data_IF_610437821501
#
_entry.id   IF_610437821501
#
_cell.length_a   1.000
_cell.length_b   1.000
_cell.length_c   1.000
_cell.angle_alpha   90.00
_cell.angle_beta   90.00
_cell.angle_gamma   90.00
#
_symmetry.space_group_name_H-M   'P 1'
#
loop_
_entity.id
_entity.type
_entity.pdbx_description
1 polymer ?
#
# COMPACT_ATOMS: atom_id res chain seq x y z
N UNK A 1 28.84 22.42 -55.67
CA UNK A 1 27.69 22.66 -56.46
C UNK A 1 26.71 22.00 -55.39
N UNK A 2 26.58 23.32 -54.76
CA UNK A 2 24.97 24.48 -54.84
C UNK A 2 23.65 23.46 -54.67
N UNK A 3 22.96 23.69 -54.04
CA UNK A 3 22.18 24.98 -53.37
C UNK A 3 21.12 24.04 -52.56
N UNK A 4 21.64 24.12 -50.76
CA UNK A 4 20.10 24.86 -50.29
C UNK A 4 18.90 24.97 -50.67
N UNK A 5 17.46 24.42 -49.89
CA UNK A 5 17.13 25.28 -48.55
C UNK A 5 16.01 24.93 -48.42
N UNK A 6 15.30 24.48 -46.66
CA UNK A 6 15.14 25.28 -45.63
C UNK A 6 13.70 26.01 -45.81
N UNK A 7 13.04 25.51 -44.84
CA UNK A 7 12.10 26.67 -43.92
C UNK A 7 11.08 27.19 -44.52
N UNK A 8 9.73 27.21 -43.94
CA UNK A 8 9.32 27.21 -42.36
C UNK A 8 8.10 27.77 -42.55
N UNK A 9 6.85 28.01 -41.28
CA UNK A 9 6.00 28.85 -41.02
C UNK A 9 4.93 29.10 -41.77
N UNK A 10 3.59 28.83 -41.24
CA UNK A 10 3.13 30.08 -41.22
C UNK A 10 1.71 30.54 -41.34
N UNK A 11 0.45 30.62 -40.89
CA UNK A 11 -0.53 31.66 -40.88
C UNK A 11 -1.36 31.77 -41.72
N UNK A 12 -2.75 32.12 -41.78
CA UNK A 12 -3.69 32.94 -42.46
C UNK A 12 -4.73 33.03 -42.84
N UNK A 13 -5.60 32.82 -43.19
CA UNK A 13 -6.53 33.39 -43.81
C UNK A 13 -6.74 34.62 -45.41
N UNK A 14 -6.93 33.84 -46.93
CA UNK A 14 -8.10 34.70 -47.09
C UNK A 14 -8.39 34.86 -48.34
N UNK A 15 -9.67 34.55 -48.66
CA UNK A 15 -10.68 35.31 -49.70
C UNK A 15 -11.86 35.41 -49.86
N UNK A 16 -12.38 36.96 -49.94
CA UNK A 16 -13.05 37.93 -49.57
C UNK A 16 -14.40 37.41 -50.77
N UNK A 17 -15.58 36.89 -50.28
CA UNK A 17 -16.73 37.19 -51.09
C UNK A 17 -17.71 37.91 -50.32
N UNK A 18 -18.53 39.22 -51.00
CA UNK A 18 -19.37 40.57 -50.85
C UNK A 18 -20.45 40.40 -49.46
N UNK A 19 -21.51 41.32 -48.99
CA UNK A 19 -22.11 40.78 -48.21
C UNK A 19 -23.54 40.37 -48.33
N UNK A 20 -23.75 39.64 -47.00
CA UNK A 20 -25.02 39.11 -46.64
C UNK A 20 -25.55 40.03 -45.13
N UNK A 21 -26.34 40.46 -45.03
CA UNK A 21 -27.50 41.47 -43.96
C UNK A 21 -27.05 40.42 -42.56
N UNK A 22 -26.15 40.32 -41.70
CA UNK A 22 -26.76 40.75 -40.44
C UNK A 22 -27.75 39.39 -39.71
N UNK A 23 -27.81 37.99 -40.15
CA UNK A 23 -28.38 37.33 -39.66
C UNK A 23 -27.25 36.37 -38.54
N UNK A 24 -26.05 36.20 -39.27
CA UNK A 24 -24.81 35.01 -38.90
C UNK A 24 -23.50 35.72 -37.78
N UNK A 25 -23.88 37.16 -37.47
CA UNK A 25 -22.75 37.86 -37.06
C UNK A 25 -23.17 37.68 -35.34
N UNK A 26 -24.59 38.31 -35.18
CA UNK A 26 -25.38 38.39 -34.02
C UNK A 26 -25.01 36.42 -33.34
N UNK A 27 -25.99 35.70 -34.38
CA UNK A 27 -25.72 34.37 -33.82
C UNK A 27 -24.71 33.63 -33.19
N UNK A 28 -23.34 34.42 -34.03
CA UNK A 28 -22.10 33.86 -33.65
C UNK A 28 -21.55 34.51 -32.45
N UNK A 29 -21.82 36.27 -32.35
CA UNK A 29 -21.73 36.79 -31.05
C UNK A 29 -22.51 36.31 -29.80
N UNK A 30 -23.53 35.88 -30.00
CA UNK A 30 -24.60 35.33 -28.80
C UNK A 30 -24.39 33.83 -28.54
N UNK A 31 -23.49 33.08 -29.84
CA UNK A 31 -22.64 31.70 -29.35
C UNK A 31 -21.66 31.91 -28.57
N UNK A 32 -20.57 32.68 -28.79
CA UNK A 32 -19.39 33.16 -28.50
C UNK A 32 -19.65 33.55 -27.24
N UNK A 33 -20.63 34.73 -27.02
CA UNK A 33 -20.55 35.28 -25.28
C UNK A 33 -21.66 34.06 -24.72
N UNK A 34 -22.54 33.45 -24.99
CA UNK A 34 -23.36 31.79 -24.17
C UNK A 34 -22.34 31.25 -24.19
N UNK A 35 -21.29 30.37 -24.98
CA UNK A 35 -20.15 29.75 -25.10
C UNK A 35 -18.82 30.73 -23.51
N UNK A 36 -18.62 31.75 -23.45
CA UNK A 36 -17.57 32.36 -22.68
C UNK A 36 -18.59 32.64 -21.51
N UNK A 37 -19.58 33.12 -21.20
CA UNK A 37 -20.55 32.91 -19.84
C UNK A 37 -20.76 31.56 -19.52
N UNK A 38 -20.91 30.41 -20.23
CA UNK A 38 -20.96 29.38 -19.84
C UNK A 38 -19.51 28.59 -19.22
N UNK A 39 -18.75 28.94 -19.76
CA UNK A 39 -17.18 28.75 -19.45
C UNK A 39 -16.73 29.32 -18.42
N UNK A 40 -17.47 30.94 -18.26
CA UNK A 40 -17.40 31.37 -17.19
C UNK A 40 -17.90 31.41 -15.80
N UNK A 41 -19.46 30.78 -15.91
CA UNK A 41 -20.17 30.11 -15.01
C UNK A 41 -19.73 28.67 -14.71
N UNK A 42 -19.01 27.80 -15.05
CA UNK A 42 -18.69 26.64 -14.64
C UNK A 42 -17.43 26.47 -14.16
N UNK A 43 -16.82 27.68 -14.68
CA UNK A 43 -15.34 28.68 -14.31
C UNK A 43 -15.64 28.90 -12.63
N UNK A 44 -16.56 29.39 -12.40
CA UNK A 44 -16.72 30.34 -11.42
C UNK A 44 -17.22 29.52 -10.19
N UNK A 45 -18.07 28.54 -10.43
CA UNK A 45 -18.39 27.58 -9.72
C UNK A 45 -17.79 26.68 -9.41
N UNK A 46 -16.91 26.25 -10.05
CA UNK A 46 -15.50 25.25 -9.87
C UNK A 46 -14.81 25.57 -8.80
N UNK A 47 -14.39 27.19 -8.84
CA UNK A 47 -13.47 28.07 -8.12
C UNK A 47 -14.03 28.05 -6.61
N UNK A 48 -15.63 28.53 -6.85
CA UNK A 48 -16.07 28.54 -5.48
C UNK A 48 -16.43 26.63 -4.88
N UNK A 49 -16.30 25.77 -5.72
CA UNK A 49 -16.29 24.38 -4.74
C UNK A 49 -15.02 24.07 -4.58
N UNK A 50 -13.98 24.09 -5.28
CA UNK A 50 -12.46 23.95 -4.81
C UNK A 50 -12.18 25.11 -3.44
N UNK A 51 -12.73 26.33 -3.24
CA UNK A 51 -12.51 27.15 -2.22
C UNK A 51 -13.23 26.89 -1.09
N UNK A 52 -14.21 26.19 -1.37
CA UNK A 52 -15.15 25.14 -0.24
C UNK A 52 -14.51 23.94 0.33
N UNK A 53 -13.78 23.43 -0.71
CA UNK A 53 -13.31 21.75 -0.43
C UNK A 53 -11.69 22.68 0.73
N UNK A 54 -10.82 23.49 0.09
CA UNK A 54 -9.95 23.80 0.95
C UNK A 54 -10.21 24.73 2.56
N UNK A 55 -11.02 25.13 2.46
CA UNK A 55 -12.04 25.81 3.73
C UNK A 55 -12.33 24.68 4.49
N UNK A 56 -13.32 23.70 3.66
CA UNK A 56 -13.20 22.47 4.87
C UNK A 56 -12.11 21.70 5.05
N UNK A 57 -10.98 21.73 4.38
CA UNK A 57 -10.08 20.94 4.81
C UNK A 57 -9.13 21.80 5.40
N UNK A 58 -9.55 23.07 5.97
CA UNK A 58 -8.44 23.71 6.78
C UNK A 58 -8.66 23.30 8.01
N UNK A 59 -10.42 23.51 8.17
CA UNK A 59 -11.13 23.02 9.75
C UNK A 59 -10.22 21.73 10.14
N UNK A 60 -9.94 20.86 9.49
CA UNK A 60 -9.12 19.60 10.04
C UNK A 60 -7.57 19.88 10.20
N UNK A 61 -7.46 20.91 10.33
CA UNK A 61 -6.08 21.64 11.09
C UNK A 61 -5.17 20.96 9.49
N UNK A 62 -5.40 20.98 8.07
CA UNK A 62 -4.60 20.61 7.17
C UNK A 62 -4.70 21.78 6.35
N UNK A 63 -3.90 21.35 4.85
CA UNK A 63 -3.73 22.12 4.21
C UNK A 63 -4.26 21.18 2.62
N UNK A 64 -5.09 21.39 1.76
CA UNK A 64 -5.42 21.25 0.85
C UNK A 64 -4.32 21.00 -0.33
N UNK A 65 -3.38 20.29 -0.65
CA UNK A 65 -2.37 20.50 -1.52
C UNK A 65 -3.07 20.30 -3.13
N UNK A 66 -2.37 20.93 -3.85
CA UNK A 66 -2.76 20.67 -5.07
C UNK A 66 -1.30 20.90 -6.09
N UNK A 67 0.03 19.97 -5.46
CA UNK A 67 0.63 20.00 -5.82
C UNK A 67 1.11 18.57 -7.03
N UNK A 68 -0.01 17.97 -7.32
CA UNK A 68 0.83 16.70 -7.90
C UNK A 68 1.23 16.71 -9.06
N UNK A 69 1.36 17.59 -9.75
CA UNK A 69 2.53 18.53 -11.10
C UNK A 69 4.10 18.12 -10.73
N UNK A 70 4.56 18.31 -9.34
CA UNK A 70 5.25 18.15 -8.76
C UNK A 70 5.82 16.65 -8.20
N UNK A 71 5.59 16.08 -8.58
CA UNK A 71 5.92 14.69 -8.46
C UNK A 71 6.57 13.97 -9.30
N UNK A 72 8.01 13.38 -9.05
CA UNK A 72 8.91 12.71 -9.48
C UNK A 72 9.18 11.60 -10.68
N UNK A 73 9.41 10.86 -11.36
CA UNK A 73 9.56 10.14 -11.89
C UNK A 73 8.47 8.71 -11.72
N UNK A 74 7.51 8.61 -12.98
CA UNK A 74 6.85 7.53 -12.71
C UNK A 74 7.52 6.21 -13.32
N UNK A 75 7.72 5.54 -12.34
CA UNK A 75 8.98 3.84 -13.31
C UNK A 75 7.91 3.41 -13.80
N UNK A 76 7.49 3.11 -15.29
CA UNK A 76 6.83 2.08 -15.75
C UNK A 76 7.54 0.59 -16.12
N UNK A 77 7.09 -0.40 -16.07
CA UNK A 77 7.85 -1.57 -16.18
C UNK A 77 8.52 -2.00 -17.33
N UNK A 78 7.89 -1.36 -18.84
CA UNK A 78 8.12 -1.22 -20.13
C UNK A 78 9.42 -0.52 -20.77
N UNK A 79 9.77 0.29 -19.16
CA UNK A 79 11.40 1.30 -19.16
C UNK A 79 12.66 0.42 -18.89
N UNK A 80 12.25 -1.06 -18.08
CA UNK A 80 13.07 -1.40 -17.63
C UNK A 80 14.45 -2.27 -18.89
N UNK A 81 15.40 -1.71 -18.62
CA UNK A 81 16.50 -2.59 -19.38
C UNK A 81 17.44 -3.26 -18.25
N UNK A 82 17.43 -4.80 -18.48
CA UNK A 82 18.33 -5.72 -17.61
C UNK A 82 19.03 -5.98 -18.54
N UNK A 83 20.27 -5.73 -17.70
CA UNK A 83 21.81 -6.67 -18.60
C UNK A 83 21.48 -8.18 -18.61
N UNK A 84 22.38 -8.61 -19.67
CA UNK A 84 21.98 -9.79 -20.01
C UNK A 84 22.62 -10.76 -18.04
N UNK A 85 21.61 -11.59 -17.86
CA UNK A 85 21.61 -12.60 -16.57
C UNK A 85 22.83 -13.43 -16.65
N UNK A 86 24.09 -13.81 -16.72
CA UNK A 86 25.11 -14.33 -16.93
C UNK A 86 25.13 -15.59 -15.82
N UNK A 87 24.66 -16.69 -16.35
CA UNK A 87 24.89 -18.09 -15.38
C UNK A 87 23.74 -18.09 -14.48
N UNK A 88 22.05 -18.72 -14.88
CA UNK A 88 21.28 -18.26 -14.32
C UNK A 88 21.40 -19.73 -13.03
N UNK A 89 22.60 -20.44 -12.49
CA UNK A 89 23.03 -21.39 -11.88
C UNK A 89 23.86 -21.45 -10.70
N UNK A 90 24.50 -19.80 -10.63
CA UNK A 90 25.33 -19.73 -9.71
C UNK A 90 24.69 -19.10 -8.32
N UNK A 91 24.39 -19.71 -7.17
CA UNK A 91 24.08 -18.92 -6.02
C UNK A 91 25.47 -17.82 -5.42
N UNK A 92 24.91 -16.84 -4.99
CA UNK A 92 25.59 -15.72 -4.46
C UNK A 92 26.04 -16.30 -3.11
N UNK A 93 26.85 -16.98 -2.69
CA UNK A 93 27.37 -17.47 -1.29
C UNK A 93 27.16 -16.16 -0.05
N UNK A 94 26.03 -15.70 0.72
CA UNK A 94 26.62 -14.54 1.89
C UNK A 94 26.15 -15.01 3.34
N UNK A 95 26.10 -13.81 4.57
CA UNK A 95 25.93 -13.87 5.08
C UNK A 95 24.76 -13.02 5.92
N UNK A 96 23.17 -13.19 6.07
CA UNK A 96 22.15 -11.71 6.39
C UNK A 96 22.44 -12.40 7.71
N UNK A 97 23.15 -11.72 9.13
CA UNK A 97 22.53 -11.72 10.11
C UNK A 97 21.35 -10.50 10.35
N UNK A 98 20.54 -11.02 11.21
CA UNK A 98 19.70 -10.14 11.59
C UNK A 98 20.01 -9.64 12.80
N UNK A 99 19.90 -8.14 12.66
CA UNK A 99 20.49 -7.33 13.81
C UNK A 99 19.41 -7.22 14.48
N UNK A 100 19.47 -8.22 16.05
CA UNK A 100 18.94 -8.08 17.24
C UNK A 100 18.62 -6.70 18.06
N UNK A 101 17.65 -5.94 17.95
CA UNK A 101 17.72 -4.35 17.92
C UNK A 101 17.83 -4.42 20.23
N UNK A 102 19.24 -4.69 20.03
CA UNK A 102 19.04 -4.73 22.16
C UNK A 102 18.91 -3.88 22.58
N UNK A 103 18.84 -2.69 21.94
CA UNK A 103 18.40 -1.40 22.54
C UNK A 103 17.14 -0.39 22.35
N UNK A 104 16.45 -0.45 23.48
CA UNK A 104 14.56 0.11 23.33
C UNK A 104 14.81 1.33 22.73
N UNK A 105 15.73 1.59 21.31
CA UNK A 105 15.62 2.95 20.96
C UNK A 105 14.70 3.20 19.63
N UNK A 106 14.15 4.58 19.29
CA UNK A 106 13.28 4.53 18.30
C UNK A 106 14.39 4.27 16.90
N UNK A 107 13.53 3.65 16.06
CA UNK A 107 13.63 3.08 14.71
C UNK A 107 14.08 4.09 13.76
N UNK A 108 15.47 3.85 13.09
CA UNK A 108 15.41 4.48 11.77
C UNK A 108 15.28 3.65 10.59
N UNK A 109 14.73 4.04 9.94
CA UNK A 109 14.18 3.45 8.75
C UNK A 109 15.66 3.60 7.67
N UNK A 110 16.06 4.07 7.67
CA UNK A 110 17.46 4.30 6.88
C UNK A 110 18.50 3.41 6.84
N UNK A 111 18.65 2.99 8.47
CA UNK A 111 19.76 2.16 8.72
C UNK A 111 19.19 0.41 9.55
N UNK A 112 17.85 0.31 9.76
CA UNK A 112 17.65 -0.60 9.75
C UNK A 112 17.08 -1.72 8.74
N UNK A 113 17.22 -3.06 8.93
CA UNK A 113 16.81 -3.95 8.00
C UNK A 113 15.65 -4.94 8.78
N UNK A 114 14.61 -4.63 7.91
CA UNK A 114 13.10 -6.03 8.74
C UNK A 114 13.43 -6.84 7.73
N UNK A 115 13.17 -8.09 8.53
CA UNK A 115 12.79 -9.07 8.12
C UNK A 115 11.42 -9.38 8.97
N UNK A 116 10.52 -9.18 8.01
CA UNK A 116 9.18 -8.73 8.26
C UNK A 116 8.16 -10.12 7.87
N UNK A 117 7.17 -10.16 8.31
CA UNK A 117 5.56 -10.79 8.17
C UNK A 117 4.56 -9.61 8.32
N UNK A 118 3.75 -10.36 7.26
CA UNK A 118 2.57 -9.46 7.58
C UNK A 118 1.12 -10.48 8.73
N UNK A 119 0.12 -9.47 9.81
CA UNK A 119 -0.37 -10.26 9.84
C UNK A 119 -2.15 -9.78 9.68
N UNK A 120 -2.22 -10.55 8.06
CA UNK A 120 -3.43 -10.02 7.16
C UNK A 120 -4.77 -11.29 7.66
N UNK A 121 -5.56 -10.66 7.00
CA UNK A 121 -6.44 -11.76 7.55
C UNK A 121 -6.94 -12.09 9.10
N UNK A 122 -6.36 -10.98 10.02
CA UNK A 122 -6.70 -11.11 11.46
C UNK A 122 -7.41 -10.15 11.84
N UNK A 123 -7.11 -8.97 11.78
CA UNK A 123 -8.03 -7.72 12.15
C UNK A 123 -8.75 -6.93 11.37
N UNK A 124 -8.50 -7.68 9.83
CA UNK A 124 -9.53 -7.08 8.52
C UNK A 124 -9.50 -8.67 7.91
N UNK A 125 -10.42 -8.93 7.73
CA UNK A 125 -10.92 -9.93 6.92
C UNK A 125 -10.87 -10.16 5.20
N UNK A 126 -10.40 -11.14 4.41
CA UNK A 126 -10.40 -11.52 3.09
C UNK A 126 -10.69 -13.04 3.02
N UNK A 127 -11.78 -12.93 1.65
CA UNK A 127 -12.54 -14.29 1.80
C UNK A 127 -11.63 -15.79 1.55
N UNK A 128 -10.50 -15.68 0.83
CA UNK A 128 -9.75 -16.51 0.42
C UNK A 128 -8.50 -16.76 1.22
N UNK A 129 -8.56 -16.35 2.05
CA UNK A 129 -7.03 -16.58 3.31
C UNK A 129 -7.20 -17.77 4.46
N UNK A 130 -8.80 -18.14 4.47
CA UNK A 130 -9.76 -18.96 5.57
C UNK A 130 -10.63 -19.97 4.95
N UNK A 131 -10.46 -20.73 4.02
CA UNK A 131 -11.75 -20.84 3.19
C UNK A 131 -12.62 -21.84 4.50
N UNK A 132 -11.93 -22.46 5.29
CA UNK A 132 -12.88 -22.97 5.82
C UNK A 132 -13.65 -22.46 6.87
N UNK A 133 -12.85 -21.62 7.97
CA UNK A 133 -13.50 -20.28 8.58
C UNK A 133 -14.76 -19.76 8.02
N UNK A 134 -14.27 -18.84 6.76
CA UNK A 134 -15.53 -18.13 5.69
C UNK A 134 -16.38 -18.97 5.41
N UNK A 135 -16.29 -20.30 4.79
CA UNK A 135 -17.60 -20.97 4.73
C UNK A 135 -18.80 -21.21 5.91
N UNK A 136 -17.84 -21.37 7.26
CA UNK A 136 -18.39 -22.28 8.31
C UNK A 136 -18.66 -20.44 9.00
N UNK A 137 -18.60 -19.37 8.51
CA UNK A 137 -19.17 -18.16 9.60
C UNK A 137 -19.57 -16.98 8.63
N UNK A 138 -19.09 -16.86 7.44
CA UNK A 138 -19.71 -15.87 6.88
C UNK A 138 -20.05 -16.51 5.36
N UNK A 139 -19.94 -17.47 4.64
CA UNK A 139 -20.25 -18.12 3.52
C UNK A 139 -20.17 -17.74 2.21
N UNK A 140 -19.89 -18.01 1.00
CA UNK A 140 -19.76 -17.65 -0.34
C UNK A 140 -20.66 -16.56 -0.87
N UNK A 141 -21.72 -15.90 -0.33
CA UNK A 141 -22.38 -15.23 -0.97
C UNK A 141 -21.93 -13.62 -0.59
N UNK A 142 -21.60 -13.35 0.12
CA UNK A 142 -20.99 -12.26 0.45
C UNK A 142 -19.04 -11.68 -0.15
N UNK A 143 -18.65 -11.05 -0.72
CA UNK A 143 -17.40 -10.69 -1.23
C UNK A 143 -16.38 -9.93 -0.24
N UNK A 144 -17.13 -9.18 0.59
CA UNK A 144 -15.88 -8.44 1.88
C UNK A 144 -16.62 -8.63 3.49
N UNK A 145 -15.80 -8.40 4.26
CA UNK A 145 -16.19 -7.78 5.45
C UNK A 145 -17.26 -7.50 5.82
N UNK A 146 -17.56 -5.88 4.97
CA UNK A 146 -18.56 -5.02 5.03
C UNK A 146 -19.98 -5.52 4.65
N UNK A 147 -19.67 -6.15 3.19
CA UNK A 147 -21.28 -6.04 2.87
C UNK A 147 -21.80 -7.68 3.88
N UNK A 148 -20.86 -8.78 4.31
CA UNK A 148 -21.52 -9.88 5.58
C UNK A 148 -21.94 -9.19 6.34
N UNK A 149 -21.31 -7.98 7.32
CA UNK A 149 -21.61 -7.81 8.41
C UNK A 149 -22.84 -6.61 8.14
N UNK A 150 -23.01 -5.94 6.76
CA UNK A 150 -23.88 -5.45 6.84
C UNK A 150 -25.51 -6.14 6.98
N UNK A 151 -25.49 -7.30 5.95
CA UNK A 151 -26.62 -8.85 6.44
C UNK A 151 -27.00 -9.00 6.94
N UNK A 152 -25.90 -9.77 8.29
CA UNK A 152 -26.04 -10.25 9.38
C UNK A 152 -26.48 -9.74 11.02
N UNK A 153 -25.76 -8.29 10.62
CA UNK A 153 -25.89 -7.62 11.78
C UNK A 153 -24.39 -7.50 12.38
N UNK A 154 -24.46 -6.46 13.60
CA UNK A 154 -23.50 -6.64 14.17
C UNK A 154 -23.36 -8.03 15.56
N UNK A 155 -24.94 -8.11 16.23
CA UNK A 155 -24.81 -9.32 16.79
C UNK A 155 -24.87 -10.08 16.53
N UNK A 156 -24.87 -10.43 15.03
CA UNK A 156 -24.21 -11.72 14.47
C UNK A 156 -22.24 -11.99 14.10
N UNK A 157 -21.92 -10.86 13.36
CA UNK A 157 -21.24 -10.51 12.51
C UNK A 157 -19.89 -10.29 14.06
N UNK A 158 -20.29 -9.76 15.37
CA UNK A 158 -19.48 -9.08 16.32
C UNK A 158 -18.74 -10.58 17.02
N UNK A 159 -19.21 -11.18 17.69
CA UNK A 159 -19.07 -12.70 18.10
C UNK A 159 -18.22 -13.54 17.52
N UNK A 160 -18.73 -13.58 15.85
CA UNK A 160 -17.71 -14.24 15.19
C UNK A 160 -16.45 -13.78 14.89
N UNK A 161 -16.31 -12.68 14.88
CA UNK A 161 -14.62 -11.76 14.44
C UNK A 161 -14.57 -11.81 15.89
N UNK A 162 -14.45 -11.40 16.86
CA UNK A 162 -13.87 -11.90 18.11
C UNK A 162 -13.58 -12.49 18.90
N UNK A 163 -13.95 -14.25 18.09
CA UNK A 163 -13.88 -15.25 18.81
C UNK A 163 -12.35 -15.66 17.54
N UNK A 164 -13.12 -14.44 16.28
CA UNK A 164 -11.27 -14.92 15.50
C UNK A 164 -10.25 -14.09 15.84
N UNK A 165 -10.32 -12.72 16.31
CA UNK A 165 -9.11 -11.93 16.90
C UNK A 165 -8.83 -12.73 18.00
N UNK A 166 -9.39 -13.44 18.75
CA UNK A 166 -8.84 -14.25 19.97
C UNK A 166 -7.77 -15.12 19.41
N UNK A 167 -8.18 -16.09 18.76
CA UNK A 167 -7.58 -16.95 18.14
C UNK A 167 -6.87 -17.41 17.15
N UNK A 168 -6.80 -16.90 16.22
CA UNK A 168 -6.02 -16.06 14.59
C UNK A 168 -4.26 -16.44 15.06
N UNK A 169 -4.49 -15.45 15.66
CA UNK A 169 -3.14 -15.29 16.38
C UNK A 169 -2.65 -15.57 17.29
N UNK A 170 -1.79 -15.58 18.16
CA UNK A 170 -1.46 -16.19 19.43
C UNK A 170 0.03 -15.96 19.72
N UNK A 171 0.89 -15.93 21.08
CA UNK A 171 1.52 -15.70 21.28
C UNK A 171 2.80 -17.11 21.32
N UNK A 172 2.14 -18.25 20.62
CA UNK A 172 2.69 -19.16 19.95
C UNK A 172 3.62 -19.16 18.64
N UNK A 173 2.42 -17.79 18.09
CA UNK A 173 2.79 -17.60 16.72
C UNK A 173 4.25 -16.50 16.72
N UNK A 174 4.37 -15.66 17.53
CA UNK A 174 5.42 -14.83 17.99
C UNK A 174 6.58 -15.71 18.47
N UNK A 175 6.31 -16.36 18.68
CA UNK A 175 7.79 -17.36 19.17
C UNK A 175 8.65 -18.21 18.44
N UNK A 176 7.78 -18.61 17.33
CA UNK A 176 8.05 -19.09 16.33
C UNK A 176 8.65 -18.05 15.18
N UNK A 177 8.32 -17.31 15.03
CA UNK A 177 8.44 -15.99 14.39
C UNK A 177 9.73 -15.83 14.88
N UNK A 178 9.95 -15.64 16.06
CA UNK A 178 11.26 -15.18 16.61
C UNK A 178 12.10 -15.81 16.96
N UNK A 179 12.07 -17.24 16.74
CA UNK A 179 13.37 -18.21 16.63
C UNK A 179 13.54 -18.62 15.41
N UNK A 180 13.39 -17.97 14.21
CA UNK A 180 13.00 -17.77 13.11
C UNK A 180 13.97 -16.37 12.48
N UNK A 181 14.25 -15.64 13.45
CA UNK A 181 14.56 -14.29 13.31
C UNK A 181 13.49 -13.27 12.59
N UNK A 182 12.62 -13.44 12.68
CA UNK A 182 11.68 -12.44 12.60
C UNK A 182 11.77 -11.13 13.34
N UNK A 183 12.00 -9.50 12.90
CA UNK A 183 12.33 -8.77 13.57
C UNK A 183 11.12 -7.72 13.73
N UNK A 184 10.59 -7.72 12.39
CA UNK A 184 9.05 -7.24 12.30
C UNK A 184 7.79 -7.51 11.89
N UNK A 185 6.57 -7.04 12.55
CA UNK A 185 4.78 -7.19 12.04
C UNK A 185 4.80 -6.34 11.62
N UNK A 186 3.93 -6.30 10.60
CA UNK A 186 2.79 -5.66 9.72
C UNK A 186 1.72 -5.92 10.08
N UNK A 187 0.64 -5.36 10.57
CA UNK A 187 -0.53 -5.60 11.31
C UNK A 187 -1.56 -4.77 10.27
N UNK A 188 -2.16 -4.90 9.18
CA UNK A 188 -3.51 -4.73 8.65
C UNK A 188 -4.45 -4.52 9.90
N UNK A 189 -5.41 -3.39 9.68
CA UNK A 189 -6.15 -3.35 10.88
C UNK A 189 -7.30 -2.31 10.08
N UNK A 190 -8.50 -2.66 10.14
CA UNK A 190 -9.38 -1.79 9.44
C UNK A 190 -9.84 -0.21 9.80
N UNK A 191 -10.20 0.57 9.38
CA UNK A 191 -10.42 2.11 10.36
C UNK A 191 -11.51 2.01 11.35
N UNK A 192 -12.25 1.00 11.37
CA UNK A 192 -13.49 0.23 12.72
C UNK A 192 -12.70 0.09 13.73
N UNK A 193 -11.84 -0.54 13.92
CA UNK A 193 -10.95 -0.50 15.21
C UNK A 193 -10.57 0.65 15.63
N UNK A 194 -9.98 1.56 14.91
CA UNK A 194 -9.63 2.96 16.16
C UNK A 194 -10.82 4.41 15.70
N UNK A 195 -12.04 4.09 15.27
CA UNK A 195 -13.18 5.10 14.98
C UNK A 195 -14.11 4.68 14.55
N UNK A 196 -15.37 4.85 15.81
CA UNK A 196 -16.86 4.67 14.99
C UNK A 196 -17.04 5.59 14.28
N UNK A 197 -17.21 5.60 12.92
CA UNK A 197 -18.13 6.09 11.92
C UNK A 197 -19.66 5.75 11.70
N UNK A 198 -20.70 6.81 11.84
CA UNK A 198 -22.02 6.51 11.47
C UNK A 198 -22.26 5.96 10.01
N UNK A 199 -22.74 4.73 10.41
CA UNK A 199 -23.11 4.24 8.44
C UNK A 199 -22.33 3.01 8.32
N UNK A 200 -21.05 3.03 8.82
CA UNK A 200 -19.99 2.18 8.86
C UNK A 200 -20.56 0.62 9.20
N UNK A 201 -20.55 -0.40 8.12
CA UNK A 201 -20.59 -1.68 8.35
C UNK A 201 -19.85 -2.58 8.58
N UNK A 202 -18.24 -2.10 8.94
CA UNK A 202 -17.21 -2.51 9.53
C UNK A 202 -17.84 -2.56 11.18
N UNK A 203 -17.19 -3.87 11.73
CA UNK A 203 -17.74 -4.42 13.30
C UNK A 203 -16.68 -3.41 14.19
N UNK A 204 -16.38 -2.58 15.06
CA UNK A 204 -16.06 -1.96 16.06
C UNK A 204 -16.27 -2.73 17.50
N UNK A 205 -14.97 -3.47 17.60
CA UNK A 205 -15.49 -4.13 18.77
C UNK A 205 -13.85 -3.97 19.47
N UNK A 206 -12.94 -4.74 20.03
CA UNK A 206 -12.10 -5.60 21.04
C UNK A 206 -10.88 -5.12 20.13
N UNK A 207 -10.60 -5.24 18.92
CA UNK A 207 -9.77 -5.23 18.16
C UNK A 207 -8.18 -4.62 18.67
N UNK A 208 -8.48 -3.26 19.34
CA UNK A 208 -7.43 -3.17 19.95
C UNK A 208 -7.00 -3.86 21.36
N UNK A 209 -7.77 -4.87 22.28
CA UNK A 209 -7.28 -5.11 23.42
C UNK A 209 -6.30 -6.29 22.98
N UNK A 210 -7.03 -7.10 21.86
CA UNK A 210 -6.34 -8.21 21.04
C UNK A 210 -4.81 -7.77 20.36
N UNK A 211 -4.73 -6.87 19.69
CA UNK A 211 -3.65 -5.66 19.00
C UNK A 211 -2.79 -5.80 20.75
N UNK A 212 -3.17 -5.26 20.79
CA UNK A 212 -2.28 -4.74 22.56
C UNK A 212 -0.96 -6.42 22.95
N UNK A 213 -2.58 -7.62 23.54
CA UNK A 213 -1.93 -8.21 24.19
C UNK A 213 -0.65 -8.97 23.21
N UNK A 214 -1.17 -9.18 21.81
CA UNK A 214 0.18 -9.39 20.64
C UNK A 214 1.34 -8.58 20.65
N UNK A 215 1.41 -7.65 20.81
CA UNK A 215 1.80 -6.40 20.16
C UNK A 215 2.98 -6.28 21.48
N UNK A 216 2.62 -6.62 22.43
CA UNK A 216 3.05 -6.23 23.96
C UNK A 216 4.35 -6.97 24.03
N UNK A 217 3.64 -8.82 23.93
CA UNK A 217 4.47 -9.81 23.72
C UNK A 217 5.37 -9.88 23.06
N UNK A 218 5.39 -9.29 21.81
CA UNK A 218 6.00 -9.56 20.42
C UNK A 218 7.40 -8.52 20.89
N UNK A 219 6.92 -7.03 21.13
CA UNK A 219 7.69 -6.15 21.72
C UNK A 219 8.76 -6.65 22.81
N UNK A 220 8.07 -7.22 23.82
CA UNK A 220 8.82 -7.19 25.16
C UNK A 220 10.16 -8.89 24.73
N UNK A 221 9.44 -9.36 24.61
CA UNK A 221 10.01 -10.99 24.42
C UNK A 221 11.08 -11.15 23.09
N UNK A 222 11.07 -10.04 22.07
CA UNK A 222 11.95 -10.39 21.23
C UNK A 222 12.38 -8.96 20.41
N UNK A 223 11.27 -8.08 21.01
CA UNK A 223 11.99 -6.54 20.53
C UNK A 223 11.57 -5.84 18.96
N UNK A 224 10.50 -7.32 18.57
CA UNK A 224 10.19 -7.14 17.45
C UNK A 224 9.41 -5.48 17.03
N UNK A 225 9.93 -4.77 16.06
CA UNK A 225 9.02 -3.50 15.58
C UNK A 225 7.91 -4.25 14.84
N UNK A 226 6.58 -2.85 14.96
CA UNK A 226 5.68 -3.06 14.61
C UNK A 226 5.12 -1.99 13.87
N UNK A 227 4.48 -2.41 12.73
CA UNK A 227 3.50 -1.24 11.73
C UNK A 227 2.20 -1.83 12.33
N UNK A 228 1.67 -0.63 12.42
CA UNK A 228 0.04 -0.54 12.41
C UNK A 228 -0.12 -0.23 11.31
N UNK A 229 -1.19 -0.64 10.34
CA UNK A 229 -1.92 -0.61 9.28
C UNK A 229 -3.04 0.01 9.31
N UNK A 230 -3.33 1.19 8.81
CA UNK A 230 -5.14 1.61 8.37
C UNK A 230 -4.93 1.21 7.06
N UNK A 231 -5.20 -0.30 6.98
CA UNK A 231 -5.33 -1.00 5.65
C UNK A 231 -6.97 -0.17 4.98
N UNK A 232 -7.74 -0.28 5.25
CA UNK A 232 -9.26 0.30 5.18
C UNK A 232 -8.68 1.99 5.68
N UNK A 233 -9.86 2.72 4.63
CA UNK A 233 -10.40 4.52 5.14
C UNK A 233 -11.37 4.17 5.28
N UNK A 234 -12.27 5.32 6.05
CA UNK A 234 -14.03 5.65 5.56
C UNK A 234 -14.29 5.77 4.17
N UNK A 235 -15.11 5.55 3.25
CA UNK A 235 -15.64 5.30 2.04
C UNK A 235 -14.73 4.61 1.04
N UNK A 236 -13.71 3.93 1.95
CA UNK A 236 -12.85 3.39 0.43
C UNK A 236 -12.24 3.84 -0.17
N UNK A 237 -10.58 3.26 0.10
CA UNK A 237 -9.69 3.89 -0.67
C UNK A 237 -8.74 3.00 -2.34
N UNK A 238 -9.26 2.39 -2.49
CA UNK A 238 -9.25 1.20 -3.82
C UNK A 238 -10.21 0.59 -4.43
N UNK A 239 -11.26 0.90 -4.27
CA UNK A 239 -12.91 0.06 -4.79
C UNK A 239 -12.69 -2.07 -4.41
N UNK A 240 -11.80 -2.15 -3.54
CA UNK A 240 -11.67 -3.40 -2.77
C UNK A 240 -12.08 -3.91 -1.62
N UNK A 241 -12.30 -4.96 -1.12
CA UNK A 241 -13.02 -5.47 -0.06
C UNK A 241 -11.67 -4.88 0.93
N UNK A 242 -10.53 -5.27 1.05
CA UNK A 242 -9.54 -4.41 1.80
C UNK A 242 -9.59 -2.61 2.01
N UNK A 243 -9.72 -1.74 1.07
CA UNK A 243 -10.10 -0.51 1.37
C UNK A 243 -11.24 -0.11 2.24
N UNK A 244 -12.41 -0.45 2.16
CA UNK A 244 -13.26 -0.71 2.84
C UNK A 244 -14.10 -1.86 2.66
N UNK A 245 -14.88 -1.95 1.60
CA UNK A 245 -15.81 -3.08 0.84
C UNK A 245 -15.55 -2.59 -0.70
N UNK A 246 -16.27 -3.90 -1.51
CA UNK A 246 -16.24 -3.90 -2.86
C UNK A 246 -17.13 -2.33 -3.58
N UNK A 247 -16.48 -1.90 -4.50
CA UNK A 247 -17.03 -0.66 -4.93
C UNK A 247 -17.13 0.51 -3.93
N UNK A 248 -16.62 0.26 -3.19
CA UNK A 248 -16.86 1.83 -2.04
C UNK A 248 -14.95 2.52 -2.78
N UNK A 249 -15.27 4.13 -2.84
CA UNK A 249 -14.21 4.84 -3.40
C UNK A 249 -14.45 6.24 -3.15
N UNK A 250 -15.19 6.34 -2.04
CA UNK A 250 -16.16 8.04 -1.60
C UNK A 250 -14.31 8.36 -0.75
N UNK A 251 -13.43 7.72 -0.20
CA UNK A 251 -12.41 8.26 0.59
C UNK A 251 -11.92 9.71 -0.21
N UNK A 252 -12.03 9.66 -1.14
CA UNK A 252 -11.06 10.82 -2.39
C UNK A 252 -12.28 11.82 -2.05
N UNK A 253 -11.26 13.05 -2.07
CA UNK A 253 -11.99 14.69 -2.35
C UNK A 253 -13.42 14.54 -0.90
N UNK A 254 -13.36 14.02 -0.30
CA UNK A 254 -14.82 13.89 0.72
C UNK A 254 -14.33 14.20 2.44
N UNK A 255 -14.47 15.38 2.50
CA UNK A 255 -13.99 16.02 4.10
C UNK A 255 -14.78 15.22 4.88
N UNK A 256 -15.72 14.87 5.25
CA UNK A 256 -16.50 13.89 6.52
C UNK A 256 -15.02 12.46 6.59
N UNK A 257 -15.15 11.76 5.60
CA UNK A 257 -14.08 10.85 5.43
C UNK A 257 -12.66 11.01 5.71
N UNK A 258 -12.40 11.84 5.32
CA UNK A 258 -10.93 12.40 5.91
C UNK A 258 -10.72 12.84 7.04
N UNK A 259 -11.69 13.55 8.34
CA UNK A 259 -12.02 14.02 9.09
C UNK A 259 -11.53 12.09 10.16
N UNK A 260 -12.55 11.49 9.63
CA UNK A 260 -12.83 9.76 10.34
C UNK A 260 -11.37 9.33 10.41
N UNK A 261 -10.76 9.76 9.16
CA UNK A 261 -9.44 8.75 8.88
C UNK A 261 -8.54 9.52 9.74
N UNK A 262 -8.76 10.44 10.12
CA UNK A 262 -7.57 11.67 11.22
C UNK A 262 -7.99 10.59 12.18
N UNK A 263 -9.24 10.95 12.76
CA UNK A 263 -9.71 10.38 14.38
C UNK A 263 -8.96 8.93 13.98
N UNK A 264 -9.34 7.88 12.99
CA UNK A 264 -8.40 6.86 13.19
C UNK A 264 -7.02 6.85 13.72
N UNK A 265 -6.38 7.74 12.95
CA UNK A 265 -5.26 8.01 13.07
C UNK A 265 -5.06 8.31 14.54
N UNK A 266 -5.17 9.44 15.01
CA UNK A 266 -5.40 9.75 16.62
C UNK A 266 -5.44 8.26 17.01
N UNK A 267 -6.74 7.70 17.08
CA UNK A 267 -6.60 6.26 17.93
C UNK A 267 -5.51 5.36 17.86
N UNK A 268 -4.76 5.35 16.44
CA UNK A 268 -3.52 4.81 16.35
C UNK A 268 -2.33 5.31 17.58
N UNK A 269 -2.42 6.99 17.41
CA UNK A 269 -1.26 7.16 18.08
C UNK A 269 -1.68 7.24 19.75
N UNK A 270 -2.73 7.34 20.17
CA UNK A 270 -2.98 6.95 21.70
C UNK A 270 -2.84 5.56 21.73
N UNK A 271 -3.35 5.01 20.95
CA UNK A 271 -2.37 3.47 21.04
C UNK A 271 -0.54 3.17 21.41
N UNK A 272 -0.07 3.87 20.38
CA UNK A 272 1.13 3.87 20.76
C UNK A 272 1.31 4.48 22.08
N UNK A 273 1.12 5.40 22.28
CA UNK A 273 1.04 6.51 23.23
C UNK A 273 0.96 5.94 24.60
N UNK A 274 0.46 5.11 24.51
CA UNK A 274 -0.60 4.45 25.97
C UNK A 274 -0.19 2.68 25.84
N UNK A 275 1.27 2.75 24.93
CA UNK A 275 2.07 1.65 24.80
C UNK A 275 2.69 1.46 25.85
N UNK A 276 3.48 2.71 26.26
CA UNK A 276 4.63 2.49 27.13
C UNK A 276 6.21 2.11 26.27
N UNK A 277 5.64 1.90 25.05
CA UNK A 277 6.54 1.64 23.94
C UNK A 277 6.87 1.61 22.90
N UNK A 278 6.24 3.25 22.59
CA UNK A 278 5.76 4.32 21.16
C UNK A 278 7.27 3.76 20.31
N UNK A 279 8.73 3.56 20.76
CA UNK A 279 9.89 3.46 20.23
C UNK A 279 10.01 1.90 19.38
N UNK A 280 9.05 1.22 19.18
CA UNK A 280 8.65 0.36 18.63
C UNK A 280 7.98 0.04 17.61
N UNK A 281 6.78 1.07 17.22
CA UNK A 281 6.09 1.21 16.39
C UNK A 281 6.11 2.29 14.86
N UNK A 282 5.86 2.11 14.11
CA UNK A 282 5.22 2.86 12.76
C UNK A 282 4.06 2.78 12.31
N UNK A 283 3.34 3.86 11.77
CA UNK A 283 2.08 4.44 11.63
C UNK A 283 2.08 3.89 9.65
N UNK A 284 1.33 3.02 9.62
CA UNK A 284 1.10 3.34 7.90
C UNK A 284 -0.45 3.67 7.41
N UNK A 285 -0.65 4.94 7.27
CA UNK A 285 -1.80 5.44 7.63
C UNK A 285 -3.03 5.08 6.46
N UNK A 286 -2.41 4.33 5.39
CA UNK A 286 -3.09 4.11 3.77
C UNK A 286 -2.89 2.84 3.07
N UNK A 287 -3.38 1.73 2.74
CA UNK A 287 -2.76 0.98 1.50
C UNK A 287 -3.33 1.01 1.07
N UNK A 288 -2.71 1.02 -0.51
CA UNK A 288 -2.82 0.17 -1.97
C UNK A 288 -4.21 1.97 -2.69
N UNK A 289 -3.96 2.72 -2.37
CA UNK A 289 -4.89 3.96 -2.78
C UNK A 289 -5.15 3.90 -3.76
N UNK A 290 -6.55 4.01 -4.92
CA UNK A 290 -5.85 4.00 -6.14
C UNK A 290 -7.58 4.38 -6.66
N UNK A 291 -7.71 5.85 -7.03
CA UNK A 291 -8.97 6.50 -7.36
C UNK A 291 -9.74 6.03 -8.78
N UNK A 292 -8.62 5.66 -9.41
CA UNK A 292 -8.99 5.01 -11.01
C UNK A 292 -8.87 2.80 -10.47
N UNK A 293 -10.15 2.47 -10.21
CA UNK A 293 -10.40 0.93 -10.36
C UNK A 293 -9.84 -0.25 -11.87
N UNK A 294 -10.03 0.54 -12.78
CA UNK A 294 -10.19 -0.20 -14.15
C UNK A 294 -8.48 0.28 -14.15
N UNK A 295 -7.47 0.51 -13.65
CA UNK A 295 -5.77 1.07 -13.50
C UNK A 295 -5.78 0.24 -12.26
N UNK A 296 -6.37 -0.55 -11.81
CA UNK A 296 -5.18 -0.63 -10.37
C UNK A 296 -4.16 -1.34 -9.94
N UNK A 297 -2.77 -0.91 -9.36
CA UNK A 297 -1.96 -1.33 -9.59
C UNK A 297 -0.90 -1.33 -10.58
N UNK A 298 -1.60 -0.20 -11.59
CA UNK A 298 -0.58 0.52 -12.64
C UNK A 298 -0.46 1.98 -12.15
N UNK A 299 0.48 2.77 -13.00
CA UNK A 299 0.23 4.32 -12.64
C UNK A 299 -1.05 4.86 -13.25
N UNK A 300 -2.13 4.24 -14.22
CA UNK A 300 -3.09 4.84 -14.37
C UNK A 300 -3.99 4.78 -13.32
N UNK A 301 -3.55 3.95 -12.42
CA UNK A 301 -4.37 3.31 -10.66
C UNK A 301 -5.11 4.59 -9.68
N UNK A 302 -4.07 6.07 -10.12
CA UNK A 302 -4.29 7.26 -9.28
C UNK A 302 -3.87 8.61 -10.30
N UNK A 303 -5.11 9.34 -10.21
CA UNK A 303 -4.96 10.47 -10.80
C UNK A 303 -3.97 11.65 -9.85
N UNK A 304 -4.08 12.42 -10.77
CA UNK A 304 -2.90 13.95 -10.28
C UNK A 304 -4.27 14.63 -8.89
N UNK A 305 -5.64 14.60 -8.98
CA UNK A 305 -6.45 14.47 -7.74
C UNK A 305 -6.43 13.79 -6.80
N UNK A 306 -5.99 12.49 -7.20
CA UNK A 306 -5.74 11.55 -6.16
C UNK A 306 -4.84 11.76 -4.94
N UNK A 307 -3.67 11.49 -5.60
CA UNK A 307 -2.27 12.20 -5.50
C UNK A 307 -2.09 13.58 -4.62
N UNK A 308 -3.06 14.42 -4.77
CA UNK A 308 -3.07 15.92 -4.17
C UNK A 308 -3.69 15.25 -2.65
N UNK A 309 -4.68 14.70 -2.86
CA UNK A 309 -5.67 14.08 -1.92
C UNK A 309 -4.89 13.11 -0.83
N UNK A 310 -4.04 12.47 -1.42
CA UNK A 310 -2.83 11.51 -0.46
C UNK A 310 -2.00 12.34 0.44
N UNK A 311 -1.52 13.49 -0.54
CA UNK A 311 -0.69 14.22 0.18
C UNK A 311 -1.19 15.23 1.00
N UNK A 312 -2.83 15.74 0.69
CA UNK A 312 -3.20 16.56 2.18
C UNK A 312 -3.45 15.65 3.18
N UNK A 313 -3.70 14.31 2.84
CA UNK A 313 -3.90 13.50 3.97
C UNK A 313 -2.54 13.16 5.03
N UNK A 314 -1.51 12.63 4.01
CA UNK A 314 -0.07 12.60 4.79
C UNK A 314 0.30 13.37 5.80
N UNK A 315 0.14 14.68 5.03
CA UNK A 315 0.56 16.26 5.62
C UNK A 315 -0.22 16.17 7.18
N UNK A 316 -1.04 15.67 7.02
CA UNK A 316 -1.88 15.91 8.14
C UNK A 316 -1.70 14.69 8.98
N UNK A 317 -1.45 13.75 8.49
CA UNK A 317 -0.95 12.28 9.43
C UNK A 317 0.31 13.02 9.91
N UNK A 318 1.26 13.26 9.44
CA UNK A 318 2.99 13.85 9.65
C UNK A 318 2.53 14.84 11.00
N UNK A 319 1.89 16.04 10.95
CA UNK A 319 1.43 16.99 11.77
C UNK A 319 0.72 16.03 13.24
N UNK A 320 -0.04 14.99 12.97
CA UNK A 320 -1.09 14.52 13.94
C UNK A 320 0.17 13.86 14.79
N UNK A 321 1.01 12.68 14.13
CA UNK A 321 2.17 12.07 14.56
C UNK A 321 3.08 13.50 15.69
N UNK A 322 3.33 14.54 15.05
CA UNK A 322 4.59 15.16 15.53
C UNK A 322 4.11 16.25 17.07
N UNK A 323 2.53 16.10 17.33
CA UNK A 323 1.76 16.12 18.40
C UNK A 323 2.07 15.15 19.29
N UNK A 324 2.16 13.94 18.90
CA UNK A 324 2.32 12.71 19.79
C UNK A 324 3.71 12.88 20.35
N UNK A 325 4.57 12.25 19.40
CA UNK A 325 6.03 12.10 19.13
C UNK A 325 6.77 12.16 17.69
N UNK A 326 7.23 12.91 17.32
CA UNK A 326 7.66 12.95 15.30
C UNK A 326 9.54 11.85 15.72
N UNK A 327 9.40 11.18 16.37
CA UNK A 327 10.04 10.38 16.49
C UNK A 327 9.42 9.19 16.06
N UNK A 328 8.32 8.64 16.42
CA UNK A 328 7.60 8.01 15.08
C UNK A 328 7.68 8.09 14.33
N UNK A 329 7.79 7.19 13.33
CA UNK A 329 7.59 6.94 11.40
C UNK A 329 6.21 7.24 10.81
N UNK A 330 6.18 7.58 9.88
CA UNK A 330 5.12 7.55 8.66
C UNK A 330 5.74 6.43 7.91
N UNK A 331 4.61 5.54 7.26
CA UNK A 331 4.99 4.31 6.07
C UNK A 331 3.93 5.00 5.26
N UNK A 332 4.13 5.59 3.99
CA UNK A 332 3.47 5.70 2.81
C UNK A 332 3.27 4.33 2.05
N UNK A 333 2.68 3.88 1.56
CA UNK A 333 2.30 2.82 0.86
C UNK A 333 2.52 3.95 -0.70
N UNK A 334 3.07 3.41 -1.16
CA UNK A 334 3.31 4.15 -2.76
C UNK A 334 2.79 4.36 -3.96
N UNK A 335 0.86 3.71 -3.71
CA UNK A 335 0.66 3.51 -4.70
C UNK A 335 0.57 2.81 -6.18
N UNK A 336 1.98 2.18 -5.84
CA UNK A 336 2.25 1.59 -7.10
C UNK A 336 3.11 2.40 -8.25
N UNK A 337 3.56 3.32 -7.82
CA UNK A 337 4.16 4.60 -8.10
C UNK A 337 6.21 4.32 -7.44
N UNK A 338 6.43 4.17 -6.70
CA UNK A 338 7.61 3.77 -5.87
C UNK A 338 7.71 5.30 -5.20
N UNK A 339 9.17 5.36 -5.05
CA UNK A 339 9.60 6.63 -4.25
C UNK A 339 9.85 7.38 -4.71
N UNK A 340 10.29 7.08 -5.55
CA UNK A 340 11.15 8.69 -6.60
C UNK A 340 9.90 9.85 -6.94
N UNK A 341 8.73 8.67 -6.91
CA UNK A 341 7.07 9.62 -7.36
C UNK A 341 6.80 10.10 -6.23
N UNK A 342 6.84 10.18 -5.33
CA UNK A 342 6.84 10.94 -3.95
C UNK A 342 7.85 11.78 -3.34
N UNK A 343 8.64 11.70 -3.48
CA UNK A 343 10.11 12.25 -3.11
C UNK A 343 9.92 13.47 -2.81
N UNK A 344 9.40 14.21 -3.86
CA UNK A 344 9.40 15.28 -4.26
C UNK A 344 8.82 16.71 -3.18
N UNK A 345 7.20 15.48 -2.72
CA UNK A 345 6.19 16.00 -1.98
C UNK A 345 6.83 16.52 -0.42
N UNK A 346 7.59 15.77 0.06
CA UNK A 346 8.14 15.61 1.10
C UNK A 346 9.64 16.60 1.35
N UNK A 347 9.67 17.35 2.91
CA UNK A 347 11.46 17.80 2.99
C UNK A 347 11.80 16.75 3.04
N UNK A 348 13.54 16.83 2.98
CA UNK A 348 14.69 15.76 3.38
C UNK A 348 14.54 16.10 5.07
N UNK A 349 14.52 14.82 5.66
CA UNK A 349 14.22 14.65 6.78
C UNK A 349 13.21 14.14 7.63
N UNK A 350 12.51 14.75 6.73
CA UNK A 350 11.26 13.91 7.15
C UNK A 350 11.11 12.14 7.65
N UNK A 351 10.49 12.10 8.92
CA UNK A 351 10.69 10.78 9.32
C UNK A 351 9.65 10.05 8.55
N UNK A 352 10.23 9.71 7.62
CA UNK A 352 9.40 8.60 6.27
C UNK A 352 9.71 7.45 6.18
N UNK A 353 8.91 6.43 5.65
CA UNK A 353 9.56 5.90 4.55
C UNK A 353 8.61 5.10 4.12
N UNK A 354 8.70 4.81 2.78
CA UNK A 354 7.92 4.08 1.61
C UNK A 354 7.74 2.73 1.54
N UNK A 355 6.35 2.37 1.23
CA UNK A 355 6.02 0.93 1.63
C UNK A 355 5.77 0.90 0.10
N UNK A 356 6.39 -0.60 -0.76
CA UNK A 356 6.26 -0.57 -1.83
C UNK A 356 5.78 -1.71 -1.61
N UNK A 357 4.82 -2.65 -2.60
CA UNK A 357 4.05 -3.84 -2.67
C UNK A 357 4.55 -4.34 -3.97
N UNK A 358 5.63 -5.97 -4.04
CA UNK A 358 5.72 -6.57 -5.03
C UNK A 358 5.37 -8.00 -4.99
N UNK A 359 4.78 -7.99 -6.40
CA UNK A 359 3.81 -9.73 -6.77
C UNK A 359 4.06 -10.14 -8.11
N UNK A 360 4.50 -11.21 -8.09
CA UNK A 360 4.71 -11.72 -9.26
C UNK A 360 3.84 -12.54 -9.79
N UNK A 361 2.58 -12.68 -9.38
CA UNK A 361 1.35 -13.76 -9.64
C UNK A 361 0.43 -12.85 -10.86
N UNK A 362 0.45 -11.29 -10.05
CA UNK A 362 -0.82 -10.91 -11.32
C UNK A 362 0.02 -10.25 -12.66
N UNK A 363 1.16 -10.32 -12.89
CA UNK A 363 1.66 -10.18 -14.26
C UNK A 363 2.11 -11.03 -15.14
N UNK A 364 1.51 -10.79 -16.28
CA UNK A 364 1.42 -11.29 -17.34
C UNK A 364 2.91 -12.28 -17.72
N UNK A 365 3.37 -13.27 -18.13
CA UNK A 365 4.06 -13.84 -18.65
C UNK A 365 5.62 -14.37 -17.64
N UNK A 366 5.18 -14.20 -16.12
CA UNK A 366 6.41 -14.56 -15.07
C UNK A 366 6.19 -15.54 -14.72
N UNK A 367 7.14 -16.69 -15.54
CA UNK A 367 7.27 -18.06 -14.70
C UNK A 367 7.86 -18.15 -13.68
N UNK A 368 7.64 -19.07 -12.85
CA UNK A 368 8.55 -19.56 -11.26
C UNK A 368 10.17 -19.51 -12.01
N UNK A 369 10.55 -20.37 -12.76
CA UNK A 369 11.76 -20.79 -13.10
C UNK A 369 12.78 -19.06 -13.21
N UNK A 370 11.77 -18.14 -14.01
CA UNK A 370 12.68 -16.70 -14.10
C UNK A 370 12.54 -15.80 -13.05
N UNK A 371 11.76 -15.71 -12.50
CA UNK A 371 11.61 -15.22 -11.22
C UNK A 371 12.98 -14.62 -10.67
N UNK A 372 13.64 -15.26 -9.80
CA UNK A 372 15.02 -15.36 -9.25
C UNK A 372 16.06 -14.51 -9.68
N UNK A 373 16.15 -14.85 -11.04
CA UNK A 373 17.07 -13.34 -11.82
C UNK A 373 16.51 -11.79 -12.24
N UNK A 374 15.09 -11.64 -11.86
CA UNK A 374 14.09 -10.83 -11.74
C UNK A 374 14.69 -10.20 -11.02
N UNK A 375 14.13 -10.89 -9.68
CA UNK A 375 13.95 -9.66 -8.33
C UNK A 375 15.21 -9.06 -8.49
N UNK A 376 16.14 -9.14 -8.21
CA UNK A 376 17.36 -8.38 -7.40
C UNK A 376 17.64 -6.99 -8.73
N UNK A 377 16.96 -7.01 -9.78
CA UNK A 377 17.18 -6.15 -10.48
C UNK A 377 15.77 -5.67 -10.14
N UNK A 378 15.00 -6.01 -10.11
CA UNK A 378 13.66 -5.45 -9.54
C UNK A 378 13.47 -4.48 -8.37
N UNK A 379 14.18 -4.88 -7.14
CA UNK A 379 14.77 -4.89 -5.68
C UNK A 379 15.63 -3.58 -6.17
N UNK A 380 16.54 -3.49 -6.96
CA UNK A 380 17.58 -2.75 -7.06
C UNK A 380 16.75 -1.11 -7.34
N UNK A 381 16.09 -1.01 -8.44
CA UNK A 381 15.17 0.04 -8.47
C UNK A 381 13.86 0.37 -8.01
N UNK A 382 13.15 -0.55 -7.63
CA UNK A 382 12.06 -0.28 -6.59
C UNK A 382 12.48 -0.25 -4.99
N UNK A 383 13.26 -0.29 -4.44
CA UNK A 383 14.00 -0.57 -3.13
C UNK A 383 14.67 0.62 -2.42
N UNK A 384 15.26 1.42 -3.98
CA UNK A 384 16.32 2.61 -3.95
C UNK A 384 15.42 3.87 -3.99
N UNK A 385 14.62 4.10 -5.25
CA UNK A 385 14.22 5.20 -5.83
C UNK A 385 15.47 6.37 -6.13
N UNK A 386 14.95 7.47 -5.70
CA UNK A 386 15.91 8.52 -5.31
C UNK A 386 16.78 8.82 -4.48
N UNK A 387 16.47 7.65 -3.13
CA UNK A 387 17.72 7.63 -2.04
C UNK A 387 17.42 8.68 -1.60
N UNK A 388 16.15 9.68 -1.45
CA UNK A 388 15.79 10.70 -0.57
C UNK A 388 15.16 9.60 0.70
N UNK A 389 14.57 8.89 0.84
CA UNK A 389 13.48 8.41 1.80
C UNK A 389 14.09 6.38 1.68
N UNK A 390 13.95 6.60 2.76
CA UNK A 390 13.85 4.84 2.59
C UNK A 390 12.83 3.86 2.07
N UNK A 391 13.23 3.10 1.38
CA UNK A 391 12.27 1.94 1.35
C UNK A 391 12.20 1.07 1.57
N UNK A 392 10.78 0.29 2.18
CA UNK A 392 10.34 -1.05 2.57
C UNK A 392 9.71 -1.64 1.91
N UNK A 393 9.61 -3.34 1.72
CA UNK A 393 9.04 -4.10 0.70
C UNK A 393 7.56 -4.71 1.63
N UNK A 394 6.73 -3.83 1.69
CA UNK A 394 6.14 -4.21 2.53
C UNK A 394 5.00 -5.51 2.67
N UNK A 395 5.36 -5.54 0.99
CA UNK A 395 4.29 -7.22 0.81
C UNK A 395 5.05 -7.68 0.06
N UNK A 396 5.22 -8.67 -0.16
CA UNK A 396 5.82 -9.51 -1.65
C UNK A 396 5.21 -11.63 -0.79
N UNK A 397 4.83 -11.82 -1.85
CA UNK A 397 4.96 -13.29 -1.84
C UNK A 397 5.61 -14.32 -2.78
N UNK A 398 5.88 -15.76 -2.57
CA UNK A 398 6.45 -16.65 -3.44
C UNK A 398 5.39 -16.84 -4.45
N UNK A 399 4.72 -16.68 -5.33
CA UNK A 399 3.44 -17.36 -6.46
C UNK A 399 3.84 -16.94 -7.42
N UNK A 400 4.08 -17.09 -8.16
CA UNK A 400 4.23 -16.45 -10.14
C UNK A 400 3.23 -16.99 -10.81
N UNK A 401 3.35 -15.73 -11.53
CA UNK A 401 1.96 -16.73 -12.98
C UNK A 401 1.80 -17.84 -13.15
N UNK A 402 3.22 -18.10 -13.25
CA UNK A 402 3.13 -19.45 -14.31
C UNK A 402 3.92 -20.87 -13.75
N UNK A 403 3.82 -21.75 -13.99
CA UNK A 403 4.61 -23.13 -13.40
C UNK A 403 5.40 -22.45 -11.97
N UNK A 404 4.49 -22.12 -10.88
CA UNK A 404 4.90 -22.87 -9.79
C UNK A 404 5.80 -24.17 -9.28
N UNK A 405 6.56 -24.23 -8.25
CA UNK A 405 7.35 -25.24 -8.08
C UNK A 405 7.43 -25.35 -6.72
N UNK A 406 7.08 -25.72 -5.97
CA UNK A 406 7.64 -26.63 -4.91
C UNK A 406 8.63 -26.65 -4.34
N UNK A 407 9.56 -27.14 -4.85
CA UNK A 407 10.44 -27.36 -4.92
C UNK A 407 11.81 -26.13 -5.03
N UNK A 408 11.47 -24.90 -5.89
CA UNK A 408 11.72 -23.96 -5.80
C UNK A 408 11.71 -22.38 -4.87
N UNK A 409 10.64 -23.16 -3.83
CA UNK A 409 10.29 -22.02 -2.84
C UNK A 409 11.11 -21.43 -2.14
N UNK A 410 12.47 -22.10 -1.42
CA UNK A 410 13.34 -21.88 -1.49
C UNK A 410 14.23 -20.69 -1.95
N UNK A 411 14.44 -20.99 -3.14
CA UNK A 411 15.51 -20.16 -3.96
C UNK A 411 14.70 -18.97 -4.25
N UNK A 412 13.22 -19.01 -4.15
CA UNK A 412 12.76 -17.58 -4.59
C UNK A 412 12.94 -16.79 -3.05
N UNK A 413 12.19 -17.11 -2.00
CA UNK A 413 12.18 -16.97 -0.49
C UNK A 413 13.59 -16.33 -0.28
N UNK A 414 14.75 -17.13 -0.43
CA UNK A 414 16.41 -16.66 -0.08
C UNK A 414 16.32 -15.66 -0.61
N UNK A 415 16.29 -15.40 -2.08
CA UNK A 415 16.42 -14.43 -2.93
C UNK A 415 15.87 -13.37 -2.84
N UNK A 416 14.43 -13.28 -2.85
CA UNK A 416 13.61 -11.86 -2.16
C UNK A 416 13.97 -11.77 -0.90
N UNK A 417 14.67 -12.26 0.06
CA UNK A 417 15.01 -11.83 1.16
C UNK A 417 16.40 -11.08 1.20
N UNK A 418 17.06 -11.70 0.44
CA UNK A 418 18.43 -11.22 0.02
C UNK A 418 18.31 -9.92 -0.19
N UNK A 419 17.84 -9.86 -1.81
CA UNK A 419 17.54 -8.70 -2.22
C UNK A 419 16.85 -7.41 -1.62
N UNK A 420 16.08 -7.93 -1.36
CA UNK A 420 15.30 -6.54 -0.62
C UNK A 420 16.09 -6.10 0.94
N UNK A 421 16.70 -7.11 1.56
CA UNK A 421 17.99 -6.37 2.54
C UNK A 421 19.19 -5.98 1.48
N UNK A 422 19.47 -5.89 0.44
CA UNK A 422 20.60 -5.60 -0.38
C UNK A 422 20.26 -3.53 -0.44
N UNK A 423 19.03 -3.67 -1.31
CA UNK A 423 18.48 -2.68 -2.00
C UNK A 423 18.29 -1.95 -1.01
N UNK A 424 16.62 -2.22 -0.55
CA UNK A 424 15.54 -1.48 0.59
C UNK A 424 16.20 -1.56 2.24
N UNK A 425 15.24 -1.38 2.79
CA UNK A 425 15.09 -1.46 4.43
C UNK A 425 14.79 -3.03 4.44
N UNK A 426 14.66 -3.86 3.40
CA UNK A 426 14.33 -5.42 4.28
C UNK A 426 12.72 -5.35 3.62
N UNK A 427 12.05 -6.04 3.45
CA UNK A 427 10.36 -6.38 3.51
C UNK A 427 9.67 -7.26 4.67
N UNK A 428 8.57 -7.04 4.35
CA UNK A 428 7.48 -7.93 5.08
C UNK A 428 6.66 -9.04 4.46
N UNK A 429 6.89 -10.25 4.42
CA UNK A 429 6.40 -11.42 3.64
C UNK A 429 4.40 -11.10 3.65
N UNK A 430 3.97 -11.51 3.11
CA UNK A 430 2.44 -12.06 3.09
C UNK A 430 2.51 -12.89 2.90
N UNK A 431 1.80 -14.03 3.10
CA UNK A 431 1.07 -13.25 4.85
C UNK A 431 1.68 -14.21 5.77
N UNK A 432 1.49 -14.58 7.64
CA UNK A 432 2.09 -15.17 8.20
C UNK A 432 1.33 -16.50 8.14
N UNK A 433 -0.28 -16.82 8.02
CA UNK A 433 -1.11 -17.53 8.10
C UNK A 433 -2.29 -17.60 7.00
N UNK A 434 -1.85 -18.96 5.61
CA UNK A 434 -2.53 -18.55 4.76
C UNK A 434 -3.06 -20.03 4.75
N UNK A 435 -4.61 -20.17 5.17
CA UNK A 435 -5.20 -21.35 5.46
C UNK A 435 -6.17 -22.21 4.40
N UNK A 436 -5.83 -21.69 3.04
CA UNK A 436 -6.38 -21.78 1.63
C UNK A 436 -5.69 -23.45 1.03
N UNK A 437 -6.12 -24.32 1.72
CA UNK A 437 -5.49 -25.49 0.87
C UNK A 437 -6.21 -26.44 -0.23
N UNK A 438 -7.05 -25.32 -0.73
CA UNK A 438 -7.95 -26.13 -1.46
C UNK A 438 -7.51 -25.58 -2.69
N UNK A 439 -7.41 -23.95 -3.21
CA UNK A 439 -7.18 -23.18 -4.38
C UNK A 439 -6.16 -23.67 -5.28
N UNK A 440 -5.80 -24.35 -6.18
CA UNK A 440 -4.71 -23.96 -6.86
C UNK A 440 -3.59 -23.02 -7.55
N UNK A 441 -2.48 -23.11 -7.32
CA UNK A 441 -2.02 -22.14 -8.33
C UNK A 441 -1.65 -23.03 -9.73
N UNK A 442 -1.30 -21.83 -10.74
CA UNK A 442 -0.52 -22.74 -11.99
C UNK A 442 0.82 -23.60 -11.58
N UNK A 443 0.81 -24.74 -12.18
CA UNK A 443 1.89 -25.42 -11.23
C UNK A 443 1.37 -26.70 -10.45
N UNK A 444 2.45 -26.32 -9.36
CA UNK A 444 2.33 -27.14 -8.16
C UNK A 444 1.81 -26.66 -7.03
N UNK A 445 1.00 -27.67 -6.25
CA UNK A 445 0.76 -26.95 -4.85
C UNK A 445 -1.00 -26.05 -4.78
N UNK A 446 -0.84 -25.42 -3.90
CA UNK A 446 -2.14 -24.87 -3.40
C UNK A 446 -1.51 -23.26 -2.74
N UNK A 447 -2.95 -22.17 -2.84
CA UNK A 447 -2.15 -21.32 -2.48
C UNK A 447 -1.52 -20.66 -0.67
N UNK A 448 -2.37 -21.95 -0.16
CA UNK A 448 -1.18 -21.71 1.13
C UNK A 448 0.31 -22.46 1.10
N UNK A 449 0.51 -22.50 -0.11
CA UNK A 449 2.06 -23.59 -0.22
C UNK A 449 3.04 -21.94 -0.37
N UNK A 450 2.59 -21.08 -0.91
CA UNK A 450 3.40 -19.80 -1.56
C UNK A 450 2.94 -18.43 -0.70
N UNK A 451 2.10 -18.47 -0.11
CA UNK A 451 1.64 -17.68 0.94
C UNK A 451 1.32 -17.87 2.18
N UNK A 452 1.50 -18.68 3.18
CA UNK A 452 1.49 -18.76 4.23
C UNK A 452 3.24 -18.95 4.90
N UNK A 453 3.79 -17.64 5.43
CA UNK A 453 5.13 -17.98 5.97
C UNK A 453 5.00 -19.29 7.13
N UNK A 454 4.25 -19.38 7.68
CA UNK A 454 3.83 -20.48 8.47
C UNK A 454 4.10 -21.96 8.07
N UNK A 455 3.60 -22.25 7.29
CA UNK A 455 3.43 -23.35 6.05
C UNK A 455 5.16 -23.60 5.81
N UNK A 456 5.88 -22.30 5.17
CA UNK A 456 6.76 -22.31 4.56
C UNK A 456 7.97 -22.65 5.43
N UNK A 457 7.98 -22.17 7.24
CA UNK A 457 8.98 -22.54 8.03
C UNK A 457 8.59 -23.85 8.63
N UNK A 458 7.45 -24.76 9.01
CA UNK A 458 7.49 -25.85 8.96
C UNK A 458 8.14 -26.82 8.09
N UNK A 459 7.93 -25.73 6.33
CA UNK A 459 8.58 -26.57 5.49
C UNK A 459 10.45 -26.56 5.40
N UNK A 460 10.93 -25.68 6.42
CA UNK A 460 11.99 -25.27 7.27
C UNK A 460 12.74 -24.41 5.52
N UNK A 461 12.05 -23.66 5.34
CA UNK A 461 12.15 -22.45 3.97
C UNK A 461 12.88 -21.87 4.59
N UNK A 462 12.36 -20.52 5.67
CA UNK A 462 13.44 -20.10 6.60
C UNK A 462 14.15 -20.77 7.52
N UNK A 463 15.47 -21.30 7.01
CA UNK A 463 16.17 -21.65 8.03
C UNK A 463 16.56 -21.20 8.98
N UNK A 464 16.68 -21.94 9.85
CA UNK A 464 17.41 -21.75 11.48
C UNK A 464 18.59 -21.00 11.16
N UNK A 465 19.77 -21.43 9.89
CA UNK A 465 20.89 -21.00 9.25
C UNK A 465 20.98 -19.99 8.28
N UNK A 466 19.73 -19.23 8.71
CA UNK A 466 19.34 -17.92 7.85
C UNK A 466 19.61 -17.89 6.48
N UNK A 467 19.79 -17.25 5.67
CA UNK A 467 19.81 -16.90 4.12
C UNK A 467 21.14 -17.18 3.73
N UNK A 468 21.72 -17.93 3.01
CA UNK A 468 23.47 -17.76 2.96
C UNK A 468 23.50 -18.02 1.69
N UNK A 469 22.80 -18.11 0.75
CA UNK A 469 22.96 -17.81 -0.57
C UNK A 469 21.66 -17.55 -1.30
N UNK A 470 21.93 -17.08 -2.63
CA UNK A 470 20.65 -16.23 -3.10
C UNK A 470 21.35 -15.90 -4.85
N UNK A 471 20.14 -15.74 -5.69
CA UNK A 471 20.18 -15.22 -6.99
C UNK A 471 20.50 -13.90 -6.70
N UNK A 472 21.53 -12.82 -6.90
CA UNK A 472 21.96 -11.83 -8.10
C UNK A 472 23.15 -11.69 -7.86
#
# INVERSE_FOLDING_TARGET
>A
MRVQSSLVLGLAASAHAAPVPSLFGDLVTALIGGVENAVTTVTTDIDTVAKKLASSVAKLGTTLQTNAGSHGNIISCNQWAFDQVDDFLKRLTHSITWPSQKNKNFLNWTTYKANGVNFGAWLEQEPNYDLNWWANNIGDAYPDEWSWCQAVWFSVCGPKLEARYASFITTKDIDKMGKLGINTIRIPTTYAAWVKMPGSQLYSGNQQAYLRSITNYAIDKYNMHIIIGSHSLPGGVNTLGIGEAFGHNAWFFNTTNLDYSFRAIDGILNFIKTSGRAYAFTVAPINEPSDNFAAFATPEGLTANGTNWINTYVNGTLARIAKVDKRIPLMLQDAFFSEEYWSPFFPAGTNLVIDSHIYFFAAAGIYSQYVAPAICGQAKYIGVGDGKFPVFIGEWSLQSNYNNSLAYRKTLYDTQVYAYQKYSSGGAFWNYKMLNDKDTVDGEGKLQDYWSWSALADAGIPSASGVNGSYC
#
